data_IF_438261072011
#
_entry.id   IF_438261072011
#
_cell.length_a   1.000
_cell.length_b   1.000
_cell.length_c   1.000
_cell.angle_alpha   90.00
_cell.angle_beta   90.00
_cell.angle_gamma   90.00
#
_symmetry.space_group_name_H-M   'P 1'
#
loop_
_entity.id
_entity.type
_entity.pdbx_description
1 polymer ?
#
# COMPACT_ATOMS: atom_id res chain seq x y z
N UNK A 1 14.29 -37.80 11.97
CA UNK A 1 14.80 -36.84 12.93
C UNK A 1 15.99 -36.46 11.26
N UNK A 2 15.61 -35.92 10.38
CA UNK A 2 16.35 -35.23 9.25
C UNK A 2 16.77 -33.80 9.29
N UNK A 3 17.72 -33.20 9.79
CA UNK A 3 18.57 -32.37 9.75
C UNK A 3 18.52 -31.66 8.61
N UNK A 4 17.91 -30.47 8.42
CA UNK A 4 17.43 -29.86 6.79
C UNK A 4 18.57 -28.83 7.68
N UNK A 5 19.73 -28.92 7.21
CA UNK A 5 21.09 -28.16 6.94
C UNK A 5 20.26 -27.23 6.10
N UNK A 6 20.45 -25.43 7.04
CA UNK A 6 20.46 -23.93 6.13
C UNK A 6 21.33 -24.18 4.75
N UNK A 7 20.94 -24.09 3.79
CA UNK A 7 21.61 -23.79 2.80
C UNK A 7 22.22 -22.33 2.74
N UNK A 8 23.77 -22.43 3.05
CA UNK A 8 23.79 -20.87 3.31
C UNK A 8 23.82 -20.28 2.32
N UNK A 9 23.05 -19.05 2.42
CA UNK A 9 22.86 -18.06 1.14
C UNK A 9 24.33 -18.03 0.43
N UNK A 10 24.53 -18.13 -1.01
CA UNK A 10 25.75 -18.10 -2.17
C UNK A 10 26.44 -16.50 -1.88
N UNK A 11 27.57 -16.86 -1.58
CA UNK A 11 28.49 -15.57 -1.66
C UNK A 11 28.10 -14.51 -2.24
N UNK A 12 27.91 -13.13 -1.81
CA UNK A 12 27.61 -12.08 -2.65
C UNK A 12 28.81 -12.12 -4.14
N UNK A 13 27.88 -12.28 -5.34
CA UNK A 13 28.34 -12.26 -6.75
C UNK A 13 29.25 -10.72 -6.86
N UNK A 14 30.27 -10.45 -7.38
CA UNK A 14 30.27 -8.61 -7.85
C UNK A 14 29.29 -8.63 -8.57
N UNK A 15 29.01 -6.93 -8.52
CA UNK A 15 28.15 -6.84 -9.98
C UNK A 15 29.26 -6.53 -11.12
N UNK A 16 28.86 -6.62 -12.13
CA UNK A 16 29.86 -6.54 -13.23
C UNK A 16 29.93 -4.96 -13.83
N UNK A 17 31.03 -4.42 -13.29
CA UNK A 17 32.16 -2.90 -13.26
C UNK A 17 32.62 -2.63 -11.86
N UNK A 18 32.02 -3.51 -10.77
CA UNK A 18 32.12 -3.37 -9.18
C UNK A 18 34.00 -3.44 -8.96
N UNK A 19 34.32 -2.78 -8.56
CA UNK A 19 35.78 -2.37 -7.70
C UNK A 19 35.60 -3.69 -6.55
N UNK A 20 34.98 -3.44 -5.75
CA UNK A 20 34.61 -4.60 -4.20
C UNK A 20 33.16 -5.06 -4.53
N UNK A 21 33.85 -6.45 -3.59
CA UNK A 21 32.08 -7.18 -2.99
C UNK A 21 31.36 -5.47 -2.29
N UNK A 22 30.31 -5.82 -2.25
CA UNK A 22 28.91 -5.44 -1.09
C UNK A 22 28.82 -6.49 -0.30
N UNK A 23 29.04 -6.46 0.82
CA UNK A 23 29.08 -7.69 1.82
C UNK A 23 27.77 -6.69 3.51
N UNK A 24 27.10 -5.33 3.49
CA UNK A 24 26.33 -5.37 4.25
C UNK A 24 25.58 -4.48 3.46
N UNK A 25 24.53 -5.04 2.79
CA UNK A 25 23.39 -5.05 2.37
C UNK A 25 22.63 -6.45 1.79
N UNK A 26 21.51 -6.64 2.40
CA UNK A 26 20.63 -7.68 1.67
C UNK A 26 19.74 -6.93 0.68
N UNK A 27 19.20 -7.57 -0.41
CA UNK A 27 18.36 -7.32 -1.76
C UNK A 27 17.23 -7.57 -0.33
N UNK A 28 16.30 -6.32 -0.42
CA UNK A 28 14.87 -6.64 -0.40
C UNK A 28 14.18 -8.07 -0.53
N UNK A 29 13.97 -8.40 0.51
CA UNK A 29 13.12 -9.79 -0.01
C UNK A 29 11.83 -9.70 -0.55
N UNK A 30 12.06 -10.44 -1.42
CA UNK A 30 10.55 -10.37 -2.27
C UNK A 30 9.66 -11.64 -1.72
N UNK A 31 8.26 -11.26 -1.22
CA UNK A 31 7.66 -12.63 -0.31
C UNK A 31 6.34 -12.13 0.06
N UNK A 32 5.44 -12.58 -0.24
CA UNK A 32 4.42 -12.59 0.43
C UNK A 32 4.04 -12.12 1.73
N UNK A 33 3.95 -10.67 1.74
CA UNK A 33 4.11 -10.05 3.64
C UNK A 33 2.52 -9.99 4.38
N UNK A 34 1.76 -10.84 3.77
CA UNK A 34 0.95 -11.60 4.14
C UNK A 34 0.92 -12.79 4.83
N UNK A 35 1.01 -13.77 3.56
CA UNK A 35 1.07 -15.53 4.14
C UNK A 35 2.67 -15.48 4.79
N UNK A 36 3.44 -14.77 4.66
CA UNK A 36 5.18 -14.99 5.47
C UNK A 36 4.97 -14.45 6.70
N UNK A 37 4.15 -13.25 7.38
CA UNK A 37 3.73 -13.26 8.28
C UNK A 37 2.62 -14.22 9.12
N UNK A 38 2.77 -15.33 9.75
CA UNK A 38 2.65 -15.81 10.62
C UNK A 38 1.57 -15.53 11.70
N UNK A 39 1.71 -14.21 12.52
CA UNK A 39 1.52 -14.06 13.93
C UNK A 39 0.05 -12.73 13.12
N UNK A 40 0.20 -12.45 11.94
CA UNK A 40 -0.69 -11.77 11.41
C UNK A 40 -1.28 -12.75 10.82
N UNK A 41 -1.47 -13.48 10.02
CA UNK A 41 -2.56 -14.27 9.58
C UNK A 41 -3.40 -15.27 10.82
N UNK A 42 -2.44 -15.14 11.64
CA UNK A 42 -3.15 -16.31 13.25
C UNK A 42 -4.29 -14.87 13.78
N UNK A 43 -3.53 -13.12 13.63
CA UNK A 43 -4.62 -12.45 14.60
C UNK A 43 -5.98 -12.56 13.58
N UNK A 44 -5.27 -12.08 12.22
CA UNK A 44 -7.31 -11.66 10.96
C UNK A 44 -7.62 -13.05 11.39
N UNK A 45 -7.07 -14.17 11.53
CA UNK A 45 -8.19 -15.11 11.61
C UNK A 45 -8.61 -15.38 12.91
N UNK A 46 -7.96 -15.21 13.93
CA UNK A 46 -8.81 -15.22 15.59
C UNK A 46 -9.75 -14.64 16.05
N UNK A 47 -9.50 -12.77 14.91
CA UNK A 47 -10.34 -11.97 15.24
C UNK A 47 -11.35 -11.93 14.02
N UNK A 48 -12.02 -12.89 13.62
CA UNK A 48 -12.94 -12.92 12.32
C UNK A 48 -12.74 -12.45 11.50
N UNK A 49 -11.49 -11.70 10.67
CA UNK A 49 -10.93 -11.52 9.44
C UNK A 49 -10.77 -12.51 8.63
N UNK A 50 -10.69 -13.78 8.89
CA UNK A 50 -10.03 -15.01 7.89
C UNK A 50 -11.13 -15.12 6.66
N UNK A 51 -12.14 -14.60 6.38
CA UNK A 51 -12.81 -14.73 5.01
C UNK A 51 -12.08 -13.86 4.58
N UNK A 52 -11.59 -12.62 4.54
CA UNK A 52 -10.50 -12.19 3.53
C UNK A 52 -8.84 -12.26 3.30
N UNK A 53 -9.06 -13.94 3.37
CA UNK A 53 -7.63 -14.39 3.26
C UNK A 53 -6.60 -14.11 1.87
N UNK A 54 -7.80 -14.68 0.93
CA UNK A 54 -7.42 -14.55 -0.22
C UNK A 54 -6.97 -13.17 -0.83
N UNK A 55 -7.86 -12.07 -0.34
CA UNK A 55 -7.16 -10.58 -0.51
C UNK A 55 -6.41 -10.04 0.46
N UNK A 56 -6.25 -10.72 1.35
CA UNK A 56 -5.35 -10.08 2.21
C UNK A 56 -3.91 -10.82 1.81
N UNK A 57 -3.80 -12.00 0.98
CA UNK A 57 -2.80 -12.56 0.34
C UNK A 57 -2.48 -12.30 -0.81
N UNK A 58 -2.99 -12.00 -1.77
CA UNK A 58 -3.20 -11.00 -3.35
C UNK A 58 -2.21 -9.71 -3.22
N UNK A 59 -3.07 -9.23 -1.73
CA UNK A 59 -2.08 -7.86 -1.68
C UNK A 59 -1.23 -7.67 -1.37
N UNK A 60 -1.11 -8.67 -0.05
CA UNK A 60 0.32 -9.30 0.15
C UNK A 60 1.68 -9.58 -0.56
N UNK A 61 0.98 -10.32 -1.26
CA UNK A 61 2.35 -10.39 -2.86
C UNK A 61 2.56 -9.28 -3.56
N UNK A 62 2.06 -8.20 -3.98
CA UNK A 62 1.62 -7.00 -4.38
C UNK A 62 2.72 -5.89 -3.28
N UNK A 63 2.28 -6.30 -2.28
CA UNK A 63 3.20 -4.97 -1.42
C UNK A 63 4.82 -5.91 -0.90
N UNK A 64 4.73 -7.19 -1.36
CA UNK A 64 6.50 -7.44 -0.94
C UNK A 64 6.63 -7.58 -2.12
N UNK A 65 6.45 -7.25 -3.44
CA UNK A 65 6.66 -7.34 -4.45
C UNK A 65 7.07 -6.16 -4.93
N UNK A 66 6.06 -5.93 -6.39
CA UNK A 66 6.03 -4.38 -7.30
C UNK A 66 5.86 -3.23 -6.20
N UNK A 67 4.76 -3.20 -5.91
CA UNK A 67 4.63 -1.81 -4.83
C UNK A 67 6.11 -1.48 -3.99
N UNK A 68 7.13 -2.59 -3.31
CA UNK A 68 7.93 -2.51 -2.73
C UNK A 68 9.10 -0.99 -3.41
N UNK A 69 9.29 -2.04 -4.58
CA UNK A 69 9.93 -1.01 -5.69
C UNK A 69 9.33 0.28 -5.78
N UNK A 70 8.18 -0.05 -6.41
CA UNK A 70 7.84 1.95 -6.30
C UNK A 70 7.79 2.79 -5.24
N UNK A 71 7.43 2.23 -3.90
CA UNK A 71 7.79 2.85 -2.72
C UNK A 71 9.12 3.73 -2.32
N UNK A 72 10.09 2.40 -2.60
CA UNK A 72 11.78 3.36 -3.02
C UNK A 72 12.13 4.49 -4.21
N UNK A 73 10.89 4.24 -5.17
CA UNK A 73 10.79 5.29 -5.97
C UNK A 73 10.30 6.41 -5.26
N UNK A 74 9.13 6.30 -5.24
CA UNK A 74 8.25 7.42 -4.43
C UNK A 74 8.82 8.38 -3.40
N UNK A 75 9.79 7.42 -2.52
CA UNK A 75 10.48 8.44 -1.35
C UNK A 75 11.34 8.90 -2.23
N UNK A 76 11.93 8.55 -2.77
CA UNK A 76 13.30 9.49 -3.46
C UNK A 76 12.95 10.69 -4.19
N UNK A 77 11.43 10.29 -5.10
CA UNK A 77 11.38 11.49 -5.78
C UNK A 77 9.94 11.67 -5.15
N UNK A 78 10.58 13.31 -4.61
CA UNK A 78 9.49 14.13 -3.16
C UNK A 78 8.73 14.55 -4.54
N UNK A 79 7.51 15.12 -4.30
CA UNK A 79 6.48 16.16 -5.14
C UNK A 79 7.13 17.59 -5.27
N UNK A 80 6.81 18.19 -6.14
CA UNK A 80 7.45 19.16 -6.71
C UNK A 80 5.87 20.07 -7.01
N UNK A 81 6.27 21.75 -6.52
CA UNK A 81 5.00 22.90 -6.34
C UNK A 81 5.75 23.22 -8.01
N UNK A 82 4.86 23.08 -9.08
CA UNK A 82 5.37 24.05 -10.20
C UNK A 82 4.07 25.40 -9.79
N UNK A 83 4.72 26.49 -9.75
CA UNK A 83 4.06 27.83 -9.39
C UNK A 83 3.10 28.25 -10.82
N UNK A 84 4.05 28.34 -11.93
CA UNK A 84 3.86 28.74 -12.81
C UNK A 84 3.99 27.65 -14.15
N UNK A 85 3.45 27.84 -14.81
CA UNK A 85 3.29 27.46 -16.34
C UNK A 85 4.84 27.60 -17.30
N UNK A 86 4.26 27.00 -18.56
CA UNK A 86 5.87 27.67 -19.32
C UNK A 86 5.46 29.40 -19.70
N UNK A 87 4.22 29.70 -19.90
CA UNK A 87 3.96 31.25 -20.33
C UNK A 87 4.09 32.22 -19.10
N UNK A 88 4.02 32.13 -17.68
CA UNK A 88 4.14 32.69 -16.49
C UNK A 88 2.60 32.58 -16.42
N UNK A 89 1.65 32.02 -16.67
CA UNK A 89 0.57 31.62 -15.60
C UNK A 89 0.64 31.30 -14.95
N UNK A 90 -0.12 31.51 -13.50
CA UNK A 90 0.11 31.08 -12.28
C UNK A 90 -1.06 29.42 -12.24
N UNK A 91 -0.45 28.38 -11.66
CA UNK A 91 -0.91 27.51 -11.78
C UNK A 91 -1.21 26.27 -10.52
N UNK A 92 -0.38 26.88 -9.64
CA UNK A 92 0.11 26.17 -8.05
C UNK A 92 -0.30 25.01 -8.30
N UNK A 93 0.60 23.91 -9.18
CA UNK A 93 0.07 23.03 -9.33
C UNK A 93 1.16 21.60 -8.43
N UNK A 94 0.58 20.90 -7.51
CA UNK A 94 1.56 19.79 -6.81
C UNK A 94 1.45 18.46 -7.84
N UNK A 95 3.23 18.11 -8.31
CA UNK A 95 3.06 16.94 -9.32
C UNK A 95 3.97 15.94 -8.41
N UNK A 96 2.90 15.06 -8.25
CA UNK A 96 4.19 13.30 -7.62
C UNK A 96 4.40 12.57 -9.08
N UNK A 97 5.59 11.91 -8.77
CA UNK A 97 6.37 10.90 -9.38
C UNK A 97 5.50 9.88 -9.54
N UNK A 98 5.19 8.97 -11.07
CA UNK A 98 4.47 8.53 -11.69
C UNK A 98 4.20 6.71 -10.26
N UNK A 99 5.02 6.55 -9.91
CA UNK A 99 4.84 5.73 -8.60
C UNK A 99 4.14 5.87 -7.42
N UNK A 100 3.90 7.08 -7.33
CA UNK A 100 3.25 7.47 -6.40
C UNK A 100 1.61 7.34 -6.82
N UNK A 101 1.43 7.46 -7.67
CA UNK A 101 0.14 7.63 -8.45
C UNK A 101 -0.17 5.58 -8.64
N UNK A 102 0.51 5.06 -9.06
CA UNK A 102 1.13 3.58 -8.98
C UNK A 102 0.75 3.35 -7.70
N UNK A 103 0.96 3.44 -6.71
CA UNK A 103 0.88 2.98 -5.39
C UNK A 103 -0.48 3.49 -4.77
N UNK A 104 -0.97 4.48 -4.95
CA UNK A 104 -2.02 4.95 -4.41
C UNK A 104 -3.34 4.27 -5.57
N UNK A 105 -3.15 4.18 -6.80
CA UNK A 105 -4.11 3.50 -7.61
C UNK A 105 -4.36 1.78 -6.83
N UNK A 106 -3.63 0.61 -6.51
CA UNK A 106 -3.18 -0.34 -5.81
C UNK A 106 -3.73 -0.26 -4.50
N UNK A 107 -3.66 0.53 -3.76
CA UNK A 107 -4.10 1.15 -2.29
C UNK A 107 -5.57 0.85 -2.33
N UNK A 108 -6.16 1.75 -3.33
CA UNK A 108 -7.81 2.41 -3.68
C UNK A 108 -8.54 1.24 -4.42
N UNK A 109 -7.66 0.43 -4.90
CA UNK A 109 -8.10 -0.85 -5.95
C UNK A 109 -8.26 -1.73 -5.01
N UNK A 110 -6.78 -2.28 -4.08
CA UNK A 110 -7.36 -3.18 -2.86
C UNK A 110 -8.21 -2.88 -2.21
N UNK A 111 -8.67 -1.16 -1.83
CA UNK A 111 -9.82 -0.76 -0.88
C UNK A 111 -9.16 -0.44 0.63
N UNK A 112 -7.96 -0.59 0.52
CA UNK A 112 -7.10 0.17 2.00
C UNK A 112 -7.99 1.32 2.39
N UNK A 113 -8.58 2.22 1.84
CA UNK A 113 -9.07 3.54 2.49
C UNK A 113 -10.69 2.82 2.94
N UNK A 114 -11.59 1.92 2.23
CA UNK A 114 -12.74 1.80 2.15
C UNK A 114 -13.37 0.38 2.23
N UNK A 115 -12.50 -0.35 2.74
CA UNK A 115 -12.83 -1.90 2.78
C UNK A 115 -13.44 -2.49 3.79
N UNK A 116 -13.44 -1.34 5.13
CA UNK A 116 -14.37 -1.74 6.22
C UNK A 116 -16.04 -1.52 5.90
N UNK A 117 -16.25 -0.17 5.24
CA UNK A 117 -17.45 0.51 4.94
C UNK A 117 -18.34 -0.35 4.18
N UNK A 118 -17.27 -0.89 2.49
CA UNK A 118 -17.66 -1.89 1.74
C UNK A 118 -18.25 -2.92 2.32
N UNK A 119 -17.78 -3.71 3.09
CA UNK A 119 -17.81 -5.33 3.22
C UNK A 119 -18.66 -5.45 4.59
N UNK A 120 -19.20 -4.24 5.45
CA UNK A 120 -19.79 -4.51 6.70
C UNK A 120 -20.39 -5.78 7.45
N UNK A 121 -20.05 -6.25 7.33
CA UNK A 121 -19.60 -7.89 8.49
C UNK A 121 -18.88 -7.81 9.59
N UNK A 122 -18.32 -8.68 10.65
CA UNK A 122 -17.87 -9.21 11.36
C UNK A 122 -16.62 -9.31 10.63
N UNK A 123 -15.82 -8.58 11.61
CA UNK A 123 -13.72 -8.84 10.99
C UNK A 123 -13.11 -7.75 9.92
N UNK A 124 -14.38 -7.43 9.37
CA UNK A 124 -14.23 -6.16 8.51
C UNK A 124 -13.30 -5.05 8.49
N UNK A 125 -13.29 -4.44 9.88
CA UNK A 125 -12.14 -3.80 10.16
C UNK A 125 -10.82 -4.47 10.71
N UNK A 126 -10.88 -5.46 10.79
CA UNK A 126 -9.22 -6.71 11.14
C UNK A 126 -9.02 -6.76 9.57
N UNK A 127 -9.85 -7.15 8.65
CA UNK A 127 -9.53 -7.24 7.25
C UNK A 127 -8.61 -5.81 6.90
N UNK A 128 -9.05 -4.80 7.20
CA UNK A 128 -9.10 -3.42 6.49
C UNK A 128 -7.66 -3.51 7.48
N UNK A 129 -7.57 -3.56 8.50
CA UNK A 129 -6.46 -3.20 9.50
C UNK A 129 -5.31 -3.97 8.87
N UNK A 130 -5.18 -5.31 8.57
CA UNK A 130 -4.00 -6.03 7.93
C UNK A 130 -4.15 -5.40 6.23
N UNK A 131 -4.27 -4.55 5.43
CA UNK A 131 -4.39 -3.68 4.67
C UNK A 131 -3.69 -2.65 4.56
N UNK A 132 -4.06 -2.20 6.02
CA UNK A 132 -3.40 -0.78 6.46
C UNK A 132 -1.71 -1.17 6.85
N UNK A 133 -1.50 -2.93 7.27
CA UNK A 133 -0.83 -2.89 7.80
C UNK A 133 0.42 -3.35 6.70
N UNK A 134 0.03 -4.07 5.73
CA UNK A 134 0.91 -4.60 4.49
C UNK A 134 1.27 -3.42 3.63
N UNK A 135 0.23 -2.18 3.19
CA UNK A 135 0.49 -0.92 2.81
C UNK A 135 1.13 -0.36 3.11
N UNK A 136 1.59 -0.11 4.21
CA UNK A 136 2.62 1.08 5.19
C UNK A 136 4.05 0.12 5.26
N UNK A 137 4.29 -0.99 4.71
CA UNK A 137 5.46 -1.64 4.76
C UNK A 137 6.17 -1.66 3.45
N UNK A 138 5.11 -1.08 2.33
CA UNK A 138 5.39 -0.84 0.99
C UNK A 138 5.56 0.63 0.76
N UNK A 139 4.89 1.09 1.19
CA UNK A 139 5.31 3.20 1.14
C UNK A 139 3.96 3.45 2.27
N UNK A 140 4.48 4.20 3.37
CA UNK A 140 3.72 5.11 3.99
C UNK A 140 3.16 5.70 4.07
N UNK A 141 3.46 6.87 3.70
CA UNK A 141 3.07 8.25 3.22
C UNK A 141 1.60 8.19 2.55
N UNK A 142 1.82 7.48 1.16
CA UNK A 142 0.24 7.58 0.70
C UNK A 142 -0.70 7.19 1.80
N UNK A 143 -0.51 6.74 3.21
CA UNK A 143 -1.44 6.16 4.23
C UNK A 143 -2.41 7.54 4.66
N UNK A 144 -1.29 8.67 4.86
CA UNK A 144 -2.34 9.76 5.16
C UNK A 144 -3.74 10.13 4.23
N UNK A 145 -3.70 10.31 3.04
CA UNK A 145 -4.90 10.75 2.09
C UNK A 145 -5.88 9.17 2.07
N UNK A 146 -5.22 7.95 2.44
CA UNK A 146 -6.12 6.91 1.88
C UNK A 146 -7.11 6.67 3.90
N UNK A 147 -6.04 7.29 4.95
CA UNK A 147 -6.61 7.25 6.28
C UNK A 147 -7.63 8.46 6.37
N UNK A 148 -7.51 9.54 5.60
CA UNK A 148 -8.77 10.32 5.63
C UNK A 148 -9.57 10.30 4.72
N UNK A 149 -9.72 9.35 3.63
CA UNK A 149 -10.80 8.86 3.44
C UNK A 149 -11.34 8.05 4.07
N UNK A 150 -10.68 7.03 4.89
CA UNK A 150 -11.68 6.37 5.47
C UNK A 150 -12.35 6.97 6.55
N UNK A 151 -11.88 7.75 7.31
CA UNK A 151 -12.39 8.46 8.29
C UNK A 151 -13.59 9.41 8.19
N UNK A 152 -13.43 10.21 6.30
CA UNK A 152 -14.75 10.81 6.20
C UNK A 152 -16.23 10.06 6.24
N UNK A 153 -16.07 9.04 5.90
CA UNK A 153 -17.25 8.15 5.55
C UNK A 153 -18.42 8.17 6.83
N UNK A 154 -18.21 7.82 7.78
CA UNK A 154 -19.12 7.89 8.98
C UNK A 154 -19.34 9.37 9.54
N UNK A 155 -18.57 10.51 8.83
CA UNK A 155 -18.98 11.78 9.17
C UNK A 155 -20.02 12.14 7.88
N UNK A 156 -19.80 11.69 7.18
CA UNK A 156 -20.75 11.60 5.74
C UNK A 156 -21.98 10.90 6.16
N UNK A 157 -22.00 9.91 6.95
CA UNK A 157 -23.22 9.31 7.10
C UNK A 157 -24.25 9.81 8.13
N UNK A 158 -23.17 10.92 9.05
CA UNK A 158 -24.43 11.61 9.64
C UNK A 158 -25.17 12.26 8.93
N UNK A 159 -25.03 12.87 7.85
CA UNK A 159 -25.76 14.06 7.24
C UNK A 159 -26.72 12.82 5.82
N UNK A 160 -27.55 12.18 5.69
CA UNK A 160 -27.85 11.38 4.67
C UNK A 160 -27.74 12.25 3.11
N UNK A 161 -28.58 13.87 2.63
CA UNK A 161 -28.32 14.36 1.69
C UNK A 161 -26.69 13.98 1.19
N UNK A 162 -25.85 14.70 2.55
CA UNK A 162 -24.66 14.92 1.86
C UNK A 162 -24.12 13.47 1.12
N UNK A 163 -23.87 12.25 2.19
CA UNK A 163 -24.03 11.02 2.02
C UNK A 163 -23.84 10.68 1.07
N UNK A 164 -25.45 10.96 -0.08
CA UNK A 164 -25.97 10.20 -1.24
C UNK A 164 -24.98 11.00 -2.30
N UNK A 165 -24.60 12.38 -2.02
CA UNK A 165 -23.79 12.43 -3.05
C UNK A 165 -22.57 12.10 -3.20
N UNK A 166 -21.58 12.00 -2.20
CA UNK A 166 -20.46 11.46 -1.70
C UNK A 166 -19.82 10.97 -1.46
N UNK A 167 -20.47 9.63 -0.19
CA UNK A 167 -20.23 8.26 -0.63
C UNK A 167 -19.73 7.40 -1.82
N UNK A 168 -20.40 7.53 -2.97
CA UNK A 168 -20.35 6.84 -4.06
C UNK A 168 -18.79 7.11 -4.65
N UNK A 169 -18.58 8.05 -4.79
CA UNK A 169 -16.93 8.65 -5.29
C UNK A 169 -16.08 8.66 -3.86
N UNK A 170 -16.45 8.45 -2.89
CA UNK A 170 -15.37 8.06 -1.61
C UNK A 170 -14.79 7.00 -1.32
N UNK A 171 -16.26 5.87 -1.63
CA UNK A 171 -15.67 4.33 -1.42
C UNK A 171 -15.79 3.76 -2.69
N UNK A 172 -15.37 4.37 -3.83
CA UNK A 172 -14.75 3.96 -5.13
C UNK A 172 -13.35 3.40 -4.78
N UNK A 173 -13.26 2.35 -5.50
CA UNK A 173 -12.13 1.50 -5.75
C UNK A 173 -11.22 2.28 -6.96
N UNK A 174 -11.93 3.19 -8.03
CA UNK A 174 -11.35 3.53 -9.05
C UNK A 174 -10.56 4.75 -8.54
N UNK A 175 -9.25 5.03 -8.82
CA UNK A 175 -8.46 5.96 -8.30
C UNK A 175 -8.66 7.21 -9.85
N UNK A 176 -8.57 8.46 -9.07
CA UNK A 176 -8.62 9.21 -9.58
C UNK A 176 -7.58 10.43 -9.54
N UNK A 177 -6.39 10.23 -10.65
CA UNK A 177 -5.47 11.08 -10.33
C UNK A 177 -5.45 12.68 -10.21
N UNK A 178 -6.65 13.24 -10.84
CA UNK A 178 -6.70 14.64 -11.32
C UNK A 178 -6.95 15.51 -9.31
N UNK A 179 -6.48 16.65 -9.84
CA UNK A 179 -6.48 17.12 -8.15
C UNK A 179 -7.80 17.97 -7.61
#
# INVERSE_FOLDING_TARGET
MTDQSLKAAGSPQPLPGATHAVFNQTPPLEANLFTGDHALVEAVDGFGGGWAFEHLSDYGAKTGGPLMALGFDANRYTPELVTHDRYGNRIDEVRFHPSYHAIMAEGIGAGVHAFAWNERRPGAMVARSALVYLHCQAEAGTMCPLTMTFAVAPALEAEPAVARNWLPGVLSRDYDPRP
#
